data_IF_757559538003
#
_entry.id   IF_757559538003
#
_cell.length_a   1.000
_cell.length_b   1.000
_cell.length_c   1.000
_cell.angle_alpha   90.00
_cell.angle_beta   90.00
_cell.angle_gamma   90.00
#
_symmetry.space_group_name_H-M   'P 1'
#
loop_
_entity.id
_entity.type
_entity.pdbx_description
1 polymer ?
#
# COMPACT_ATOMS: atom_id res chain seq x y z
N UNK A 1 -12.60 -35.14 23.17
CA UNK A 1 -11.15 -35.03 21.82
C UNK A 1 -11.70 -34.52 20.12
N UNK A 2 -11.90 -35.68 19.79
CA UNK A 2 -12.35 -35.50 18.12
C UNK A 2 -13.06 -34.27 18.23
N UNK A 3 -14.58 -34.29 19.10
CA UNK A 3 -15.31 -33.50 18.37
C UNK A 3 -14.71 -31.83 18.85
N UNK A 4 -14.18 -31.76 19.64
CA UNK A 4 -13.41 -30.54 19.97
C UNK A 4 -12.33 -30.15 18.82
N UNK A 5 -11.68 -31.06 18.31
CA UNK A 5 -11.11 -31.17 17.04
C UNK A 5 -11.65 -30.54 15.87
N UNK A 6 -12.83 -30.95 15.48
CA UNK A 6 -13.91 -30.34 14.33
C UNK A 6 -14.33 -28.91 14.55
N UNK A 7 -14.78 -28.81 15.68
CA UNK A 7 -15.30 -27.91 15.74
C UNK A 7 -14.31 -26.75 15.96
N UNK A 8 -12.90 -26.58 16.12
CA UNK A 8 -12.34 -26.01 15.99
C UNK A 8 -11.65 -25.59 14.28
N UNK A 9 -11.65 -26.86 14.12
CA UNK A 9 -11.46 -26.68 12.46
C UNK A 9 -12.18 -25.73 11.78
N UNK A 10 -13.64 -26.38 12.15
CA UNK A 10 -14.41 -25.23 10.90
C UNK A 10 -15.00 -24.02 11.70
N UNK A 11 -14.86 -23.62 12.72
CA UNK A 11 -14.70 -22.32 12.84
C UNK A 11 -13.48 -21.06 12.37
N UNK A 12 -12.17 -21.79 12.38
CA UNK A 12 -11.06 -21.44 11.72
C UNK A 12 -11.02 -21.41 9.84
N UNK A 13 -11.91 -22.55 9.69
CA UNK A 13 -12.29 -22.31 8.02
C UNK A 13 -13.51 -20.98 7.70
N UNK A 14 -14.13 -20.68 8.62
CA UNK A 14 -15.07 -19.64 8.82
C UNK A 14 -14.57 -18.51 8.55
N UNK A 15 -14.06 -18.47 9.81
CA UNK A 15 -13.08 -16.99 10.02
C UNK A 15 -12.11 -16.79 9.27
N UNK A 16 -11.39 -17.52 8.30
CA UNK A 16 -10.36 -17.35 7.04
C UNK A 16 -10.99 -16.74 6.00
N UNK A 17 -12.24 -17.52 5.37
CA UNK A 17 -13.06 -17.10 4.98
C UNK A 17 -14.20 -15.85 4.98
N UNK A 18 -14.45 -15.17 5.76
CA UNK A 18 -14.92 -13.92 6.65
C UNK A 18 -13.35 -13.16 5.77
N UNK A 19 -12.27 -13.34 6.60
CA UNK A 19 -10.93 -12.75 6.04
C UNK A 19 -10.78 -12.71 4.25
N UNK A 20 -10.79 -13.25 3.70
CA UNK A 20 -10.48 -13.28 2.07
C UNK A 20 -11.83 -12.86 1.60
N UNK A 21 -13.10 -12.67 1.91
CA UNK A 21 -14.05 -11.70 1.35
C UNK A 21 -14.14 -10.57 1.41
N UNK A 22 -13.71 -9.75 2.80
CA UNK A 22 -13.28 -8.78 3.16
C UNK A 22 -12.08 -7.58 2.28
N UNK A 23 -11.44 -8.72 2.17
CA UNK A 23 -9.71 -8.09 1.62
C UNK A 23 -10.75 -7.98 0.12
N UNK A 24 -11.70 -8.97 -0.70
CA UNK A 24 -11.96 -8.69 -1.60
C UNK A 24 -12.93 -7.67 -2.18
N UNK A 25 -13.48 -6.75 -1.01
CA UNK A 25 -14.35 -5.69 -0.96
C UNK A 25 -13.50 -4.63 -0.87
N UNK A 26 -12.31 -5.00 -0.10
CA UNK A 26 -11.16 -3.78 -0.12
C UNK A 26 -11.01 -3.48 -1.29
N UNK A 27 -10.30 -4.67 -2.33
CA UNK A 27 -10.02 -4.51 -3.54
C UNK A 27 -10.84 -3.72 -4.22
N UNK A 28 -12.17 -4.38 -4.44
CA UNK A 28 -13.32 -3.43 -5.52
C UNK A 28 -13.41 -2.00 -5.09
N UNK A 29 -13.14 -1.49 -3.57
CA UNK A 29 -13.57 -0.26 -3.23
C UNK A 29 -12.50 0.36 -3.81
N UNK A 30 -11.20 0.30 -3.64
CA UNK A 30 -9.42 0.65 -3.85
C UNK A 30 -9.72 1.24 -5.60
N UNK A 31 -10.31 -0.14 -6.22
CA UNK A 31 -10.27 0.10 -7.85
C UNK A 31 -11.01 0.86 -8.41
N UNK A 32 -12.18 1.45 -7.28
CA UNK A 32 -13.40 2.41 -8.05
C UNK A 32 -13.91 3.31 -7.12
N UNK A 33 -12.97 3.87 -6.80
CA UNK A 33 -13.02 5.54 -6.16
C UNK A 33 -13.07 6.28 -6.44
N UNK A 34 -13.47 6.55 -8.00
CA UNK A 34 -13.84 7.55 -9.08
C UNK A 34 -15.29 7.18 -9.01
N UNK A 35 -15.97 6.97 -8.31
CA UNK A 35 -18.04 6.72 -8.88
C UNK A 35 -18.05 6.26 -7.54
N UNK A 36 -19.51 6.71 -7.47
CA UNK A 36 -20.57 5.97 -6.35
C UNK A 36 -20.20 4.67 -5.97
N UNK A 37 -20.83 4.08 -4.94
CA UNK A 37 -20.26 2.99 -5.02
C UNK A 37 -21.54 2.33 -3.90
N UNK A 38 -22.46 1.49 -3.99
CA UNK A 38 -23.44 0.80 -3.60
C UNK A 38 -23.19 -0.44 -2.50
N UNK A 39 -23.63 -0.42 -1.39
CA UNK A 39 -23.27 -1.30 -0.22
C UNK A 39 -23.74 -3.01 -0.98
N UNK A 40 -24.38 -2.87 -1.75
CA UNK A 40 -24.78 -3.56 -2.46
C UNK A 40 -23.82 -4.64 -3.85
N UNK A 41 -23.49 -3.52 -4.75
CA UNK A 41 -22.48 -4.01 -5.20
C UNK A 41 -21.26 -3.98 -4.15
N UNK A 42 -20.71 -3.89 -3.85
CA UNK A 42 -19.34 -4.08 -2.72
C UNK A 42 -19.61 -5.79 -2.16
N UNK A 43 -20.86 -5.61 -1.14
CA UNK A 43 -21.82 -6.97 -1.05
C UNK A 43 -21.25 -8.35 -1.65
N UNK A 44 -22.00 -7.76 -2.74
CA UNK A 44 -22.30 -9.01 -4.07
C UNK A 44 -20.34 -9.53 -4.71
N UNK A 45 -19.71 -8.79 -4.30
CA UNK A 45 -17.99 -8.96 -4.80
C UNK A 45 -17.55 -10.07 -3.45
N UNK A 46 -17.99 -9.79 -2.26
CA UNK A 46 -18.17 -10.86 -0.79
C UNK A 46 -18.57 -12.01 -0.95
N UNK A 47 -19.49 -11.79 -1.45
CA UNK A 47 -20.29 -13.07 -1.74
C UNK A 47 -21.26 -13.03 -0.41
N UNK A 48 -21.79 -11.97 0.53
CA UNK A 48 -22.97 -12.24 1.61
C UNK A 48 -24.02 -11.18 1.48
N UNK A 49 -24.80 -11.74 2.08
CA UNK A 49 -25.64 -10.44 2.58
C UNK A 49 -25.03 -9.14 3.34
N UNK A 50 -26.28 -7.97 3.13
CA UNK A 50 -25.56 -7.15 2.74
C UNK A 50 -25.81 -6.46 4.26
N UNK A 51 -26.31 -7.14 5.10
CA UNK A 51 -26.08 -6.41 6.60
C UNK A 51 -25.28 -7.50 7.37
N UNK A 52 -25.42 -8.89 7.14
CA UNK A 52 -24.00 -9.69 7.74
C UNK A 52 -22.49 -9.06 7.02
N UNK A 53 -22.46 -8.62 5.95
CA UNK A 53 -21.47 -7.83 5.57
C UNK A 53 -20.64 -6.83 6.20
N UNK A 54 -21.25 -6.13 6.24
CA UNK A 54 -21.27 -4.56 6.87
C UNK A 54 -20.78 -4.95 8.32
N UNK A 55 -21.48 -5.93 9.12
CA UNK A 55 -21.00 -6.18 10.48
C UNK A 55 -19.56 -6.78 10.64
N UNK A 56 -19.25 -7.36 9.95
CA UNK A 56 -17.77 -8.59 9.65
C UNK A 56 -17.03 -7.52 9.31
N UNK A 57 -17.08 -6.98 8.10
CA UNK A 57 -16.10 -5.49 7.47
C UNK A 57 -15.55 -4.63 8.88
N UNK A 58 -16.81 -4.36 9.47
CA UNK A 58 -16.11 -3.35 10.78
C UNK A 58 -15.65 -4.16 11.77
N UNK A 59 -15.94 -5.76 11.61
CA UNK A 59 -14.80 -6.27 13.12
C UNK A 59 -13.78 -6.36 12.70
N UNK A 60 -13.59 -6.44 11.13
CA UNK A 60 -11.98 -7.25 10.86
C UNK A 60 -11.01 -6.02 10.50
N UNK A 61 -11.96 -4.55 10.03
CA UNK A 61 -11.21 -3.38 9.72
C UNK A 61 -11.27 -2.37 10.68
N UNK A 62 -12.40 -2.73 11.04
CA UNK A 62 -12.38 -1.07 12.52
C UNK A 62 -12.77 -0.07 12.20
N UNK A 63 -13.61 0.01 11.42
CA UNK A 63 -14.32 0.81 10.42
C UNK A 63 -15.50 0.10 9.49
N UNK A 64 -16.59 1.06 9.12
CA UNK A 64 -17.88 0.61 8.19
C UNK A 64 -16.92 1.07 7.07
N UNK A 65 -17.90 0.16 5.98
CA UNK A 65 -17.48 0.29 4.31
C UNK A 65 -17.64 1.72 4.25
N UNK A 66 -18.22 2.60 4.39
CA UNK A 66 -18.48 4.31 4.33
C UNK A 66 -17.68 4.87 4.73
N UNK A 67 -17.13 4.88 5.90
CA UNK A 67 -15.96 5.20 6.37
C UNK A 67 -14.36 4.80 5.82
N UNK A 68 -14.32 3.86 5.34
CA UNK A 68 -13.17 2.71 4.86
C UNK A 68 -13.10 3.78 3.21
N UNK A 69 -14.45 3.79 2.69
CA UNK A 69 -14.15 4.34 1.26
C UNK A 69 -14.22 5.65 1.26
N UNK A 70 -14.63 6.82 2.25
CA UNK A 70 -14.34 7.95 2.44
C UNK A 70 -13.21 8.02 2.79
N UNK A 71 -12.73 7.47 3.66
CA UNK A 71 -10.70 7.51 4.20
C UNK A 71 -9.75 7.63 2.94
N UNK A 72 -10.23 6.06 2.45
CA UNK A 72 -9.25 5.73 1.04
C UNK A 72 -9.48 7.22 0.25
N UNK A 73 -10.59 7.80 -0.19
CA UNK A 73 -10.94 8.93 -1.14
C UNK A 73 -10.37 9.69 -1.13
N UNK A 74 -10.32 10.50 0.45
CA UNK A 74 -9.13 11.64 0.84
C UNK A 74 -7.98 11.49 0.93
N UNK A 75 -7.76 9.96 1.36
CA UNK A 75 -5.88 9.73 1.24
C UNK A 75 -5.37 9.80 0.00
N UNK A 76 -5.98 8.92 -1.41
CA UNK A 76 -5.68 9.43 -2.55
C UNK A 76 -5.67 10.64 -3.23
N UNK A 77 -7.18 11.60 -3.21
CA UNK A 77 -6.94 12.77 -2.68
C UNK A 77 -5.90 14.05 -1.72
N UNK A 78 -5.70 13.48 -1.41
CA UNK A 78 -4.55 14.04 -0.62
C UNK A 78 -3.28 13.69 -1.63
N UNK A 79 -3.15 12.78 -2.23
CA UNK A 79 -1.45 12.48 -2.76
C UNK A 79 -1.52 13.16 -4.17
N UNK A 80 -2.90 13.33 -4.83
CA UNK A 80 -3.04 14.12 -5.77
C UNK A 80 -3.13 15.51 -5.77
N UNK A 81 -3.24 15.90 -4.39
CA UNK A 81 -3.12 17.31 -4.58
C UNK A 81 -1.61 17.41 -3.91
N UNK A 82 -0.80 17.00 -4.38
CA UNK A 82 0.53 17.07 -3.76
C UNK A 82 1.38 16.74 -5.09
N UNK A 83 0.97 16.14 -5.75
CA UNK A 83 1.72 15.32 -7.04
C UNK A 83 1.19 16.24 -7.85
N UNK A 84 0.16 16.73 -8.51
CA UNK A 84 -0.73 17.53 -9.22
C UNK A 84 -1.37 18.70 -8.92
N UNK A 85 -0.03 19.96 -8.83
CA UNK A 85 -0.34 21.01 -8.21
C UNK A 85 -1.60 21.94 -9.00
N UNK A 86 -1.45 21.98 -10.48
CA UNK A 86 -2.30 22.26 -11.04
C UNK A 86 -3.37 22.31 -11.33
N UNK A 87 -4.32 21.07 -10.93
CA UNK A 87 -5.26 20.32 -10.88
C UNK A 87 -6.27 20.99 -10.31
N UNK A 88 -7.64 21.32 -10.59
CA UNK A 88 -8.39 22.32 -9.26
C UNK A 88 -8.49 21.50 -8.45
N UNK A 89 -9.18 22.33 -7.52
CA UNK A 89 -9.89 21.47 -6.25
C UNK A 89 -11.08 20.87 -6.50
N UNK A 90 -11.65 21.79 -7.53
CA UNK A 90 -13.02 20.92 -7.86
C UNK A 90 -12.69 19.78 -8.93
N UNK A 91 -12.08 19.24 -9.58
CA UNK A 91 -11.67 18.62 -10.52
C UNK A 91 -11.37 17.67 -9.50
N UNK A 92 -10.14 17.46 -8.25
CA UNK A 92 -9.88 16.39 -7.43
C UNK A 92 -11.00 15.55 -6.91
N UNK A 93 -12.03 16.79 -6.17
CA UNK A 93 -13.43 16.01 -5.47
C UNK A 93 -14.09 15.30 -6.78
N UNK A 94 -14.32 16.06 -7.64
CA UNK A 94 -15.34 15.29 -8.46
C UNK A 94 -15.04 13.42 -9.23
N UNK A 95 -13.74 13.84 -9.31
CA UNK A 95 -12.62 12.73 -10.18
C UNK A 95 -12.43 11.10 -8.74
N UNK A 96 -12.54 11.80 -7.58
CA UNK A 96 -13.00 10.85 -6.46
C UNK A 96 -14.25 10.61 -5.72
N UNK A 97 -14.91 11.10 -6.48
CA UNK A 97 -17.19 10.84 -6.19
C UNK A 97 -17.44 11.34 -4.95
N UNK A 98 -16.89 12.94 -4.85
CA UNK A 98 -17.64 14.07 -4.28
C UNK A 98 -18.56 14.63 -4.83
N UNK A 99 -19.45 14.27 -4.49
CA UNK A 99 -20.81 15.91 -5.54
C UNK A 99 -20.68 17.06 -5.56
N UNK A 100 -19.85 17.54 -4.46
CA UNK A 100 -19.61 19.35 -4.56
C UNK A 100 -17.98 19.58 -4.01
N UNK A 101 -17.13 20.32 -4.50
CA UNK A 101 -15.93 20.94 -3.90
C UNK A 101 -15.99 21.34 -2.50
N UNK A 102 -17.83 21.74 -1.76
CA UNK A 102 -17.84 22.05 -0.52
C UNK A 102 -17.55 20.46 0.02
N UNK A 103 -18.54 19.61 -0.03
CA UNK A 103 -18.47 18.73 0.67
C UNK A 103 -16.95 18.20 0.63
N UNK A 104 -16.61 18.20 -0.27
CA UNK A 104 -14.67 16.87 -0.08
C UNK A 104 -14.16 18.29 0.98
N UNK A 105 -14.26 19.62 0.57
CA UNK A 105 -13.55 20.44 1.41
C UNK A 105 -13.69 20.60 3.00
N UNK A 106 -14.94 20.42 3.01
CA UNK A 106 -15.21 19.98 4.75
C UNK A 106 -15.17 18.52 5.17
N UNK A 107 -15.07 17.35 4.31
CA UNK A 107 -14.27 15.93 4.62
C UNK A 107 -13.01 16.23 5.09
N UNK A 108 -12.59 16.75 3.99
CA UNK A 108 -10.78 16.97 4.44
C UNK A 108 -10.33 17.41 5.12
N UNK A 109 -10.73 18.85 5.70
CA UNK A 109 -10.70 19.47 6.71
C UNK A 109 -10.66 18.51 8.17
N UNK A 110 -11.96 17.68 8.04
CA UNK A 110 -11.95 17.11 9.37
C UNK A 110 -11.48 15.55 9.15
N UNK A 111 -10.87 15.43 8.17
CA UNK A 111 -10.01 14.40 8.34
C UNK A 111 -8.26 14.67 8.51
N UNK A 112 -7.71 15.61 7.69
CA UNK A 112 -6.27 16.45 7.66
C UNK A 112 -6.43 17.13 8.50
N UNK A 113 -7.46 17.66 9.39
CA UNK A 113 -7.02 19.11 10.26
C UNK A 113 -7.15 20.47 9.36
N UNK A 114 -6.70 20.33 8.23
CA UNK A 114 -6.67 21.51 7.18
C UNK A 114 -7.57 21.68 5.89
N UNK A 115 -7.69 22.68 5.12
CA UNK A 115 -7.80 22.86 3.85
C UNK A 115 -7.26 21.97 2.75
N UNK A 116 -8.34 21.84 1.59
CA UNK A 116 -7.44 21.04 0.90
C UNK A 116 -6.47 22.26 -0.18
N UNK A 117 -7.01 23.47 0.09
CA UNK A 117 -5.41 24.40 -0.34
C UNK A 117 -4.35 24.71 0.64
N UNK A 118 -4.55 24.52 1.80
CA UNK A 118 -3.37 24.72 2.70
C UNK A 118 -2.91 23.77 2.19
N UNK A 119 -3.19 22.38 2.08
CA UNK A 119 -2.29 20.98 1.83
C UNK A 119 -1.42 21.35 0.92
N UNK A 120 -2.23 21.64 0.13
CA UNK A 120 -1.16 21.32 -1.04
C UNK A 120 -0.23 22.65 -1.28
N UNK A 121 -0.19 23.91 -0.87
CA UNK A 121 0.67 25.14 -0.31
C UNK A 121 1.95 24.33 1.17
N UNK A 122 1.55 23.35 1.26
CA UNK A 122 2.27 22.71 2.11
C UNK A 122 3.49 21.86 1.34
N UNK A 123 4.48 22.33 1.00
CA UNK A 123 5.74 22.39 0.30
C UNK A 123 6.30 21.20 1.06
N UNK A 124 6.21 20.06 0.62
CA UNK A 124 7.09 18.59 1.67
C UNK A 124 8.44 19.26 2.18
N UNK A 125 7.66 19.71 3.34
CA UNK A 125 8.83 20.12 4.04
C UNK A 125 10.25 18.76 4.33
N UNK A 126 10.95 18.87 3.89
CA UNK A 126 12.33 17.99 4.08
C UNK A 126 12.38 18.48 5.15
N UNK A 127 11.91 17.83 6.63
CA UNK A 127 12.75 17.74 7.88
C UNK A 127 11.33 18.84 8.11
N UNK A 128 11.10 17.88 9.66
CA UNK A 128 10.75 17.97 10.73
C UNK A 128 9.23 19.32 10.93
N UNK A 129 8.15 18.82 10.62
CA UNK A 129 7.49 19.26 12.02
C UNK A 129 5.74 18.44 12.74
N UNK A 130 6.06 18.17 13.70
CA UNK A 130 5.08 17.38 13.91
C UNK A 130 3.41 17.70 13.75
N UNK A 131 2.36 17.06 12.78
CA UNK A 131 1.12 17.63 12.85
C UNK A 131 -0.16 16.64 13.92
N UNK A 132 0.60 16.03 15.24
CA UNK A 132 -0.16 15.93 16.04
C UNK A 132 0.42 16.33 17.48
N UNK A 133 -0.28 16.70 18.97
CA UNK A 133 0.37 16.70 19.94
C UNK A 133 -0.10 15.40 21.03
N UNK A 134 -0.95 14.29 20.77
CA UNK A 134 -1.71 13.81 21.35
C UNK A 134 -1.41 12.26 20.96
N UNK A 135 0.00 12.15 19.72
CA UNK A 135 0.59 10.73 19.58
C UNK A 135 1.69 10.72 19.84
N UNK A 136 2.32 10.79 21.49
CA UNK A 136 3.29 10.63 21.65
C UNK A 136 3.70 9.18 22.57
N UNK A 137 4.10 8.43 21.39
CA UNK A 137 5.38 7.11 21.41
C UNK A 137 5.54 6.77 19.82
N UNK A 138 6.62 6.29 19.65
CA UNK A 138 8.00 6.20 19.33
C UNK A 138 8.76 6.60 18.38
N UNK A 139 10.20 7.21 17.97
CA UNK A 139 11.21 6.82 18.93
C UNK A 139 11.74 8.20 18.07
N UNK A 140 12.61 9.07 19.35
CA UNK A 140 13.79 9.88 19.39
C UNK A 140 15.17 9.44 18.59
N UNK A 141 15.08 10.05 17.75
CA UNK A 141 16.78 10.48 16.88
C UNK A 141 16.85 11.49 16.49
N UNK A 142 16.94 12.93 17.07
CA UNK A 142 18.49 13.85 16.54
C UNK A 142 18.47 14.16 14.77
N UNK A 143 17.98 15.12 14.43
CA UNK A 143 18.52 16.21 13.72
C UNK A 143 17.94 17.80 13.95
N UNK A 144 18.72 18.79 14.35
CA UNK A 144 18.23 19.78 14.34
C UNK A 144 19.49 20.88 14.07
N UNK A 145 19.12 22.48 13.19
CA UNK A 145 20.25 22.99 12.29
C UNK A 145 19.87 22.26 11.12
N UNK A 146 19.46 23.68 10.14
CA UNK A 146 19.44 23.49 8.58
C UNK A 146 20.91 23.80 8.58
N UNK A 147 21.41 22.96 7.56
CA UNK A 147 22.58 23.11 6.60
C UNK A 147 22.55 24.63 5.87
N UNK A 148 23.59 25.42 5.95
CA UNK A 148 24.08 26.50 4.96
C UNK A 148 24.46 25.71 3.91
N UNK A 149 23.85 26.65 2.44
CA UNK A 149 24.64 25.99 1.12
C UNK A 149 25.96 25.68 0.68
N UNK A 150 26.83 26.36 1.90
CA UNK A 150 28.28 25.40 1.79
C UNK A 150 27.82 23.80 3.22
N UNK A 151 26.93 23.53 3.10
CA UNK A 151 26.88 22.43 4.15
C UNK A 151 26.27 21.01 2.97
N UNK A 152 26.09 21.16 1.99
CA UNK A 152 25.45 19.89 0.84
C UNK A 152 26.96 18.82 1.38
N UNK A 153 25.86 17.23 2.10
CA UNK A 153 27.23 16.61 1.78
C UNK A 153 28.14 16.59 0.62
N UNK A 154 29.37 16.91 0.35
CA UNK A 154 30.42 16.53 -0.36
C UNK A 154 31.00 15.37 0.10
N UNK A 155 30.08 14.37 -0.16
CA UNK A 155 30.20 13.13 -0.64
C UNK A 155 30.21 12.31 -1.53
N UNK A 156 30.93 12.50 -2.02
CA UNK A 156 31.74 11.58 -3.16
C UNK A 156 31.51 10.35 -3.26
N UNK A 157 30.15 9.75 -3.28
CA UNK A 157 30.06 8.61 -4.18
C UNK A 157 28.29 8.57 -3.52
N UNK A 158 27.34 9.38 -4.41
CA UNK A 158 26.36 8.58 -4.09
C UNK A 158 26.40 8.01 -5.35
N UNK A 159 26.01 6.51 -4.33
CA UNK A 159 25.44 5.01 -5.59
C UNK A 159 24.32 5.51 -6.93
N UNK A 160 24.60 5.70 -8.07
CA UNK A 160 23.79 6.10 -8.88
C UNK A 160 23.05 4.80 -8.68
N UNK A 161 21.49 5.49 -8.19
CA UNK A 161 20.46 4.18 -7.58
C UNK A 161 20.14 3.76 -9.56
N UNK A 162 20.36 2.29 -9.50
CA UNK A 162 20.34 1.35 -10.59
C UNK A 162 19.06 1.35 -11.23
N UNK A 163 18.08 2.59 -12.09
CA UNK A 163 17.11 2.43 -12.01
C UNK A 163 16.50 2.85 -13.41
N UNK A 164 15.61 2.28 -13.92
CA UNK A 164 15.42 2.41 -15.50
C UNK A 164 13.86 2.18 -15.59
N UNK A 165 13.22 3.01 -16.59
CA UNK A 165 11.95 2.80 -17.17
C UNK A 165 11.65 1.43 -17.66
N UNK A 166 10.62 0.73 -16.94
CA UNK A 166 10.08 -0.54 -17.77
C UNK A 166 8.55 -0.53 -17.68
N UNK A 167 8.00 -1.26 -18.79
CA UNK A 167 6.88 -1.27 -19.01
C UNK A 167 6.75 -3.16 -18.47
N UNK A 168 6.13 -3.28 -17.06
CA UNK A 168 6.46 -4.74 -16.78
C UNK A 168 4.94 -5.16 -17.24
N UNK A 169 4.17 -6.26 -17.13
CA UNK A 169 3.32 -7.07 -17.51
C UNK A 169 2.54 -6.88 -16.13
N UNK A 170 1.31 -7.37 -16.33
CA UNK A 170 0.37 -7.56 -15.40
C UNK A 170 0.61 -8.75 -14.44
N UNK A 171 0.11 -8.65 -13.39
CA UNK A 171 0.49 -10.10 -13.01
C UNK A 171 -1.06 -10.43 -11.75
N UNK A 172 -1.33 -11.48 -11.72
CA UNK A 172 -2.40 -12.32 -11.23
C UNK A 172 -1.62 -12.75 -10.24
N UNK A 173 -1.80 -12.56 -9.07
CA UNK A 173 -1.52 -12.76 -7.36
C UNK A 173 -2.19 -13.66 -6.90
N UNK A 174 -1.95 -14.63 -6.16
CA UNK A 174 -2.41 -14.86 -4.61
C UNK A 174 -1.90 -13.98 -3.33
N UNK A 175 -2.63 -13.77 -1.86
CA UNK A 175 -1.90 -12.56 -1.36
C UNK A 175 -2.61 -13.03 -0.15
N UNK A 176 -1.75 -12.28 0.78
CA UNK A 176 -2.07 -12.03 2.27
C UNK A 176 -1.82 -10.80 2.65
N UNK A 177 -3.21 -10.33 2.94
CA UNK A 177 -3.07 -8.60 3.52
C UNK A 177 -2.98 -8.35 4.73
N UNK A 178 -2.14 -7.74 5.15
CA UNK A 178 -2.37 -6.92 7.01
C UNK A 178 -2.30 -5.92 6.72
N UNK A 179 -2.89 -5.20 8.24
CA UNK A 179 -3.56 -3.39 7.87
C UNK A 179 -2.50 -3.61 9.57
N UNK A 180 -1.87 -2.51 9.90
CA UNK A 180 -0.53 -2.33 10.68
C UNK A 180 0.34 -1.09 9.85
N UNK A 181 1.13 -0.40 10.81
CA UNK A 181 2.23 -0.03 10.18
C UNK A 181 3.11 -0.56 9.47
N UNK A 182 3.50 0.17 8.63
CA UNK A 182 4.60 -0.59 7.65
C UNK A 182 5.76 -0.87 8.46
N UNK A 183 6.62 -2.07 8.30
CA UNK A 183 7.66 -2.02 8.99
C UNK A 183 7.66 -4.04 9.03
N UNK A 184 8.81 -4.23 10.25
CA UNK A 184 8.77 -5.77 10.21
C UNK A 184 7.62 -6.51 10.74
N UNK A 185 7.43 -6.03 12.02
CA UNK A 185 6.06 -6.61 12.73
C UNK A 185 4.70 -6.84 11.46
N UNK A 186 4.38 -6.38 10.76
CA UNK A 186 2.81 -6.06 9.93
C UNK A 186 3.53 -7.25 8.92
N UNK A 187 4.67 -6.27 7.92
CA UNK A 187 4.95 -6.91 6.79
C UNK A 187 5.49 -8.76 6.55
N UNK A 188 6.38 -8.80 7.84
CA UNK A 188 6.50 -10.04 8.12
C UNK A 188 5.81 -11.10 8.33
N UNK A 189 4.77 -10.51 9.02
CA UNK A 189 3.98 -11.20 9.41
C UNK A 189 2.46 -11.68 8.18
N UNK A 190 2.91 -11.08 7.58
CA UNK A 190 1.98 -10.81 5.76
C UNK A 190 2.74 -11.73 5.15
N UNK A 191 4.21 -11.89 4.65
CA UNK A 191 4.92 -12.60 4.08
C UNK A 191 4.96 -14.32 4.78
N UNK A 192 5.06 -14.39 6.15
CA UNK A 192 5.52 -15.82 6.75
C UNK A 192 4.06 -16.28 6.86
N UNK A 193 3.03 -15.37 6.99
CA UNK A 193 1.51 -16.79 6.47
C UNK A 193 1.17 -16.72 4.75
N UNK A 194 2.31 -16.35 3.74
CA UNK A 194 2.14 -16.40 2.35
C UNK A 194 3.15 -17.69 1.92
N UNK A 195 4.22 -17.51 2.55
CA UNK A 195 5.20 -18.58 2.31
C UNK A 195 4.93 -20.13 2.84
N UNK A 196 4.03 -19.97 4.52
CA UNK A 196 3.27 -21.21 4.81
C UNK A 196 2.06 -22.03 4.10
N UNK A 197 1.54 -20.85 2.81
CA UNK A 197 0.64 -21.52 2.00
C UNK A 197 1.24 -21.54 0.52
N UNK A 198 2.46 -21.20 -0.13
CA UNK A 198 2.58 -21.31 -1.30
C UNK A 198 3.82 -22.24 -1.20
N UNK A 199 4.70 -22.50 -0.05
CA UNK A 199 5.83 -23.10 -0.16
C UNK A 199 5.20 -24.81 -0.27
N UNK A 200 3.84 -25.80 0.11
CA UNK A 200 3.70 -27.02 -0.13
C UNK A 200 2.97 -27.25 -1.38
N UNK A 201 2.87 -25.57 -2.22
CA UNK A 201 2.28 -25.90 -3.43
C UNK A 201 3.25 -26.03 -4.81
N UNK A 202 4.51 -25.29 -4.24
CA UNK A 202 5.80 -25.12 -4.74
C UNK A 202 6.12 -23.84 -5.69
N UNK A 203 5.08 -22.99 -5.46
CA UNK A 203 5.47 -21.52 -6.04
C UNK A 203 6.49 -20.90 -5.65
N UNK A 204 7.34 -21.16 -5.06
CA UNK A 204 8.55 -20.23 -4.50
C UNK A 204 9.18 -20.80 -5.10
N UNK A 205 9.20 -21.53 -6.38
CA UNK A 205 10.56 -22.12 -7.06
C UNK A 205 10.04 -21.14 -8.45
N UNK A 206 8.99 -21.09 -8.65
CA UNK A 206 7.94 -20.43 -10.02
C UNK A 206 7.57 -19.23 -9.90
N UNK A 207 6.84 -18.70 -9.07
CA UNK A 207 6.34 -17.36 -9.14
C UNK A 207 7.58 -16.26 -8.30
N UNK A 208 7.30 -15.28 -8.95
CA UNK A 208 7.70 -13.99 -8.76
C UNK A 208 6.92 -13.35 -6.92
N UNK A 209 7.88 -13.58 -5.92
CA UNK A 209 7.19 -12.67 -5.01
C UNK A 209 7.32 -11.20 -4.98
N UNK A 210 6.23 -10.36 -4.58
CA UNK A 210 5.84 -8.98 -4.40
C UNK A 210 5.50 -8.55 -2.64
N UNK A 211 6.04 -7.56 -2.50
CA UNK A 211 5.13 -6.83 -1.40
C UNK A 211 4.75 -5.70 -1.99
N UNK A 212 3.59 -5.43 -1.87
CA UNK A 212 2.28 -4.24 -2.65
C UNK A 212 1.91 -3.38 -1.07
N UNK A 213 2.31 -1.97 -1.51
CA UNK A 213 1.76 -0.87 -0.56
C UNK A 213 1.09 -0.21 -0.85
N UNK A 214 -0.72 -0.30 -0.23
CA UNK A 214 -1.52 0.54 -0.75
C UNK A 214 -1.52 2.14 -0.56
N UNK A 215 -1.18 2.50 0.75
CA UNK A 215 -1.36 3.43 1.21
C UNK A 215 -0.13 4.02 1.27
N UNK A 216 -0.05 5.88 1.36
CA UNK A 216 1.08 6.23 1.55
C UNK A 216 1.33 6.64 3.27
N UNK A 217 2.07 6.10 3.80
CA UNK A 217 2.63 6.26 5.04
C UNK A 217 2.48 7.63 5.75
N UNK A 218 3.06 8.49 4.77
CA UNK A 218 2.77 10.17 5.01
C UNK A 218 1.58 10.59 5.03
N UNK A 219 0.07 9.93 4.56
CA UNK A 219 -0.99 10.39 4.77
C UNK A 219 -1.80 9.48 5.29
N UNK A 220 -1.92 8.57 5.25
CA UNK A 220 -2.58 7.33 6.05
C UNK A 220 -1.56 7.06 7.62
N UNK A 221 -2.75 6.94 8.47
CA UNK A 221 -2.54 6.70 9.71
C UNK A 221 -1.66 5.22 9.85
N UNK A 222 -0.71 5.11 10.63
CA UNK A 222 -0.20 3.60 10.20
C UNK A 222 -0.72 2.44 10.62
N UNK A 223 -1.59 3.05 11.64
CA UNK A 223 -2.38 1.20 11.87
C UNK A 223 -3.62 1.21 10.85
N UNK A 224 -3.60 1.88 9.85
CA UNK A 224 -4.71 2.00 8.62
C UNK A 224 -3.62 1.55 7.16
N UNK A 225 -2.36 1.28 6.92
CA UNK A 225 -1.83 1.13 6.02
C UNK A 225 -1.68 -0.69 5.66
N UNK A 226 -2.02 -0.48 4.64
CA UNK A 226 -2.32 -2.16 4.11
C UNK A 226 -1.22 -2.73 3.46
N UNK A 227 -0.59 -3.60 3.73
CA UNK A 227 0.33 -4.41 2.86
C UNK A 227 -0.13 -5.88 2.37
N UNK A 228 0.18 -6.26 1.28
CA UNK A 228 -0.17 -7.25 0.42
C UNK A 228 1.10 -8.40 0.53
N UNK A 229 1.34 -8.75 0.90
CA UNK A 229 2.48 -9.79 0.52
C UNK A 229 1.80 -11.03 -0.65
N UNK A 230 2.30 -10.96 -1.69
CA UNK A 230 1.92 -11.58 -3.23
C UNK A 230 2.67 -12.37 -3.47
N UNK A 231 2.22 -13.45 -4.20
CA UNK A 231 3.21 -14.16 -4.96
C UNK A 231 2.43 -14.92 -6.35
N UNK A 232 3.05 -14.48 -7.39
CA UNK A 232 2.41 -14.85 -8.78
C UNK A 232 2.25 -16.10 -9.14
N UNK A 233 0.18 -15.79 -9.98
CA UNK A 233 0.19 -17.54 -10.08
C UNK A 233 0.54 -17.79 -11.69
N UNK A 234 0.25 -19.01 -11.94
CA UNK A 234 0.00 -19.62 -13.09
C UNK A 234 -1.02 -19.19 -13.55
N UNK A 235 -1.02 -18.98 -15.07
CA UNK A 235 -3.04 -18.52 -15.67
C UNK A 235 -4.15 -19.45 -15.09
N UNK A 236 -3.81 -20.99 -15.16
CA UNK A 236 -4.60 -21.87 -14.89
C UNK A 236 -5.01 -22.76 -13.37
N UNK A 237 -4.33 -22.17 -12.43
CA UNK A 237 -4.19 -22.05 -10.87
C UNK A 237 -5.74 -21.88 -9.84
N UNK A 238 -6.37 -23.15 -9.67
CA UNK A 238 -7.53 -22.69 -9.47
C UNK A 238 -7.00 -22.40 -7.60
N UNK A 239 -7.34 -21.35 -7.24
CA UNK A 239 -7.19 -21.28 -5.70
C UNK A 239 -8.17 -21.83 -4.29
N UNK A 240 -7.22 -22.33 -3.50
CA UNK A 240 -7.65 -23.43 -2.58
C UNK A 240 -7.57 -22.41 -1.18
N UNK A 241 -8.01 -22.16 -0.06
CA UNK A 241 -7.40 -21.99 1.15
C UNK A 241 -7.32 -20.34 2.05
N UNK A 242 -7.08 -20.09 2.56
CA UNK A 242 -6.87 -18.66 3.29
C UNK A 242 -6.60 -17.12 2.09
N UNK A 243 -5.99 -17.85 1.09
CA UNK A 243 -5.45 -16.26 0.12
C UNK A 243 -6.52 -15.47 -0.69
N UNK A 244 -6.28 -14.22 -0.64
CA UNK A 244 -7.04 -13.91 -1.66
C UNK A 244 -6.66 -13.45 -3.15
N UNK A 245 -7.39 -13.53 -3.66
CA UNK A 245 -6.41 -12.67 -5.63
C UNK A 245 -6.91 -11.71 -5.92
N UNK A 246 -5.94 -10.98 -6.68
CA UNK A 246 -5.82 -9.70 -7.19
C UNK A 246 -5.29 -9.46 -8.25
N UNK A 247 -5.58 -8.50 -9.53
CA UNK A 247 -4.31 -8.51 -10.13
C UNK A 247 -3.63 -7.14 -9.81
N UNK A 248 -2.68 -7.12 -10.09
CA UNK A 248 -1.43 -5.51 -10.34
C UNK A 248 -1.44 -5.65 -11.67
N UNK A 249 -2.20 -4.37 -12.39
CA UNK A 249 -1.86 -3.92 -13.24
C UNK A 249 -0.67 -3.79 -13.73
N UNK A 250 -0.41 -3.95 -15.31
CA UNK A 250 0.67 -3.84 -15.92
C UNK A 250 0.75 -2.50 -16.17
N UNK A 251 1.74 -1.86 -16.93
CA UNK A 251 2.17 -0.37 -17.03
C UNK A 251 3.87 0.14 -16.98
N UNK A 252 4.08 1.31 -17.78
CA UNK A 252 5.10 1.74 -17.14
C UNK A 252 5.30 2.01 -15.66
N UNK A 253 6.90 2.08 -15.36
CA UNK A 253 7.11 1.61 -13.92
C UNK A 253 8.79 2.27 -14.21
N UNK A 254 8.64 3.22 -13.15
CA UNK A 254 10.12 2.85 -12.48
C UNK A 254 10.83 1.96 -11.41
N UNK A 255 11.54 1.25 -12.11
CA UNK A 255 12.03 0.43 -11.59
C UNK A 255 13.67 0.50 -10.85
N UNK A 256 13.64 0.45 -9.81
CA UNK A 256 14.99 1.06 -8.65
C UNK A 256 15.37 -0.52 -8.40
N UNK A 257 16.47 -1.03 -8.77
CA UNK A 257 17.08 -2.09 -8.33
C UNK A 257 18.81 -1.72 -6.78
N UNK A 258 17.82 -3.08 -5.87
CA UNK A 258 18.73 -2.61 -4.89
C UNK A 258 19.19 -4.39 -4.07
N UNK A 259 20.20 -4.36 -3.77
CA UNK A 259 20.72 -5.27 -3.29
C UNK A 259 21.96 -4.76 -1.80
N UNK A 260 21.19 -5.07 -0.89
CA UNK A 260 21.67 -5.10 0.34
C UNK A 260 21.68 -5.74 1.44
N UNK A 261 22.27 -5.97 2.75
CA UNK A 261 22.64 -6.74 3.95
C UNK A 261 21.66 -5.90 5.04
N UNK A 262 20.62 -6.41 5.71
CA UNK A 262 20.07 -6.33 6.29
C UNK A 262 18.68 -5.55 6.24
N UNK A 263 17.92 -4.75 7.01
CA UNK A 263 16.53 -4.72 6.94
C UNK A 263 16.58 -3.66 6.63
N UNK A 264 16.83 -2.91 6.06
CA UNK A 264 16.81 -0.98 5.85
C UNK A 264 16.32 -0.65 4.79
N UNK A 265 14.71 -1.25 4.01
CA UNK A 265 14.33 -1.05 3.15
C UNK A 265 13.53 0.80 3.22
N UNK A 266 13.55 1.15 4.07
CA UNK A 266 13.00 2.44 4.58
C UNK A 266 14.26 3.34 3.41
N UNK A 267 15.52 2.99 3.80
CA UNK A 267 16.11 3.66 2.98
C UNK A 267 16.56 3.97 1.42
N UNK A 268 16.13 2.91 1.02
CA UNK A 268 15.91 2.15 -0.46
C UNK A 268 14.54 2.70 -0.60
N UNK A 269 13.63 2.62 -0.23
CA UNK A 269 12.15 3.90 -0.65
C UNK A 269 12.93 5.65 -0.95
N UNK A 270 12.91 5.59 0.04
CA UNK A 270 14.19 7.10 -0.03
C UNK A 270 14.71 7.30 -1.26
N UNK A 271 15.40 6.38 -1.11
CA UNK A 271 16.83 6.22 -2.39
C UNK A 271 16.10 6.31 -4.17
N UNK A 272 14.75 5.67 -3.78
CA UNK A 272 13.93 5.48 -4.68
C UNK A 272 13.32 6.68 -5.66
N UNK A 273 12.35 6.88 -4.35
CA UNK A 273 11.38 8.13 -4.68
C UNK A 273 12.25 9.55 -5.15
N UNK A 274 13.82 9.59 -4.19
CA UNK A 274 14.62 10.70 -4.73
C UNK A 274 15.25 10.80 -5.71
N UNK A 275 14.97 9.26 -6.83
CA UNK A 275 15.55 9.11 -7.95
C UNK A 275 14.31 10.14 -8.90
N UNK A 276 13.38 9.61 -8.81
CA UNK A 276 11.61 9.89 -9.37
C UNK A 276 11.55 11.08 -9.30
N UNK A 277 12.17 11.95 -8.58
CA UNK A 277 11.82 13.23 -8.37
C UNK A 277 13.17 13.95 -8.94
N UNK A 278 14.38 13.64 -8.96
CA UNK A 278 15.39 13.94 -9.38
C UNK A 278 15.32 14.41 -11.40
N UNK A 279 14.52 12.92 -11.45
CA UNK A 279 14.43 13.00 -12.89
C UNK A 279 13.02 13.16 -13.50
N UNK A 280 12.65 13.82 -12.83
CA UNK A 280 11.51 14.72 -13.30
C UNK A 280 9.93 13.84 -13.89
N UNK A 281 10.41 12.66 -13.16
CA UNK A 281 8.76 11.40 -12.89
C UNK A 281 7.78 11.57 -12.23
N UNK A 282 6.21 12.14 -12.70
CA UNK A 282 5.32 11.82 -11.83
C UNK A 282 5.09 10.21 -11.86
N UNK A 283 4.04 10.34 -10.38
CA UNK A 283 3.77 8.86 -9.60
C UNK A 283 2.57 8.87 -10.15
N UNK A 284 2.38 7.35 -10.75
CA UNK A 284 0.83 6.79 -10.92
C UNK A 284 -0.25 7.14 -9.57
N UNK A 285 -1.40 6.49 -9.94
CA UNK A 285 -2.07 6.06 -8.97
C UNK A 285 -2.51 4.38 -8.72
N UNK A 286 -1.64 4.17 -9.96
CA UNK A 286 -1.71 2.52 -8.65
C UNK A 286 -0.69 2.53 -7.75
N UNK A 287 -0.59 0.96 -6.87
CA UNK A 287 -0.19 0.86 -6.21
C UNK A 287 1.39 0.95 -5.97
N UNK A 288 2.40 1.40 -5.53
CA UNK A 288 4.05 0.78 -5.19
C UNK A 288 4.33 -0.79 -5.16
N UNK A 289 4.84 -1.26 -5.38
CA UNK A 289 5.60 -2.52 -4.80
C UNK A 289 7.01 -3.07 -5.06
N UNK A 290 7.65 -3.83 -4.01
CA UNK A 290 8.93 -4.32 -3.69
C UNK A 290 8.45 -5.58 -5.12
N UNK A 291 9.14 -6.58 -5.72
CA UNK A 291 9.87 -7.13 -6.26
C UNK A 291 10.90 -8.46 -5.54
N UNK A 292 11.24 -9.42 -5.12
CA UNK A 292 12.02 -10.02 -4.64
C UNK A 292 12.49 -10.89 -5.59
N UNK A 293 13.87 -10.91 -5.61
CA UNK A 293 14.65 -11.88 -6.21
C UNK A 293 15.20 -13.37 -5.40
N UNK A 294 15.24 -12.78 -3.99
CA UNK A 294 15.73 -13.88 -3.13
C UNK A 294 15.13 -13.93 -1.70
N UNK A 295 15.54 -14.44 -0.92
CA UNK A 295 15.29 -14.79 0.58
C UNK A 295 16.93 -14.41 1.52
N UNK A 296 17.06 -13.12 2.20
CA UNK A 296 18.21 -12.82 2.89
C UNK A 296 18.72 -14.28 3.42
N UNK A 297 17.80 -14.80 4.53
CA UNK A 297 17.99 -16.09 5.15
C UNK A 297 18.68 -17.27 3.88
N UNK A 298 18.63 -17.66 2.95
CA UNK A 298 18.58 -18.51 1.69
C UNK A 298 20.55 -17.86 1.60
N UNK A 299 20.77 -16.91 0.86
CA UNK A 299 21.26 -16.09 0.48
C UNK A 299 22.87 -16.59 1.15
N UNK A 300 23.74 -16.59 0.52
CA UNK A 300 25.15 -17.07 1.23
C UNK A 300 26.06 -15.87 1.93
N UNK A 301 25.75 -14.90 1.82
CA UNK A 301 25.75 -13.06 1.98
C UNK A 301 25.17 -12.69 2.95
N UNK A 302 23.50 -13.08 2.94
CA UNK A 302 22.82 -12.65 3.54
C UNK A 302 22.23 -11.36 3.57
N UNK A 303 21.88 -11.20 1.70
CA UNK A 303 22.03 -10.04 1.24
C UNK A 303 20.49 -10.34 1.02
N UNK A 304 19.51 -9.00 0.52
CA UNK A 304 18.08 -8.62 -0.05
C UNK A 304 18.93 -8.62 -1.39
N UNK A 305 17.96 -8.73 -2.39
CA UNK A 305 18.03 -8.44 -3.98
C UNK A 305 16.45 -7.99 -4.25
N UNK A 306 16.40 -7.14 -4.79
CA UNK A 306 14.79 -6.65 -4.87
C UNK A 306 14.86 -5.58 -5.74
N UNK A 307 13.51 -5.19 -6.46
CA UNK A 307 13.40 -4.34 -7.40
C UNK A 307 12.38 -3.21 -6.36
N UNK A 308 12.10 -1.68 -5.99
CA UNK A 308 11.13 -1.09 -5.59
C UNK A 308 10.56 -0.70 -7.37
N UNK A 309 9.38 -1.20 -7.19
CA UNK A 309 8.46 -0.79 -8.82
C UNK A 309 7.49 0.39 -7.96
N UNK A 310 7.92 1.76 -8.80
CA UNK A 310 6.89 2.88 -9.06
C UNK A 310 6.18 3.44 -10.24
N UNK A 311 4.68 2.91 -10.23
CA UNK A 311 4.25 3.30 -11.23
C UNK A 311 4.27 4.74 -11.81
N UNK A 312 3.97 4.84 -12.93
CA UNK A 312 4.60 6.23 -13.63
C UNK A 312 3.16 6.34 -14.20
N UNK A 313 2.95 7.88 -13.93
CA UNK A 313 1.99 8.39 -14.94
C UNK A 313 2.30 8.52 -16.17
N UNK A 314 1.00 8.06 -17.16
CA UNK A 314 0.76 7.66 -18.54
C UNK A 314 0.84 8.94 -18.90
N UNK A 315 2.12 9.99 -19.74
CA UNK A 315 1.25 11.32 -20.45
C UNK A 315 0.54 11.15 -21.21
N UNK A 316 -0.67 11.65 -21.46
CA UNK A 316 -1.68 11.86 -22.65
C UNK A 316 -1.32 12.19 -23.23
#
# INVERSE_FOLDING_TARGET
>A
MLITMEHKTITQHTALEYKRRVCLAMNYISQNLDRELSLEEIAQQASFSMFHFHRIFKAVVGETIAEFTRRVRLEVAANHLRSKPNDSITTIALQYAFSSSQNFSKAFRQHFKVSPSEYRKYKRKIGNTPSNPENVLSLKATYAIPPSPSDLPTTNRRSEVNAEIKTLPEYRVAYVRKIGPYGQTTCEAAFNELMQWAAPKGLLSTGIVLGVYWDNPEVTPPEKCRVDACITLPPEMKLEGPVATQTIQGGNFAVCHFEMSGNNFEQAWDEAFAWLVENGYECGDQPCYERYYNNASEHPEGKWIFDVCIPLLTKS
#
